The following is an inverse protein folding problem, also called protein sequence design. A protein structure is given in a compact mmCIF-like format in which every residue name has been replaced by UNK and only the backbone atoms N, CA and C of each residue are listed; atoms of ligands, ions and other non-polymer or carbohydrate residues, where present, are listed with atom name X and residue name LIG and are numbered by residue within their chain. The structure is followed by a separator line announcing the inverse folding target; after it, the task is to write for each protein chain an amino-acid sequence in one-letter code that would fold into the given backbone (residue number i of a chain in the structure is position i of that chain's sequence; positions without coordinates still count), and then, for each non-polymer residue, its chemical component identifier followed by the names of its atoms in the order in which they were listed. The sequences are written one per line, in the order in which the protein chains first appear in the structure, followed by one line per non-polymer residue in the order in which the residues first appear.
data_IF_093049043391
#
_entry.id   IF_093049043391
#
_cell.length_a   1.000
_cell.length_b   1.000
_cell.length_c   1.000
_cell.angle_alpha   90.00
_cell.angle_beta   90.00
_cell.angle_gamma   90.00
#
_symmetry.space_group_name_H-M   'P 1'
#
loop_
_entity.id
_entity.type
_entity.pdbx_description
1 polymer ?
#
# COMPACT_ATOMS: atom_id res chain seq x y z
N UNK A 1 4.24 8.44 1.65
CA UNK A 1 3.22 8.68 2.79
C UNK A 1 3.55 8.60 4.24
N UNK A 2 3.36 9.59 5.27
CA UNK A 2 3.56 9.55 6.07
C UNK A 2 2.95 7.84 7.08
N UNK A 3 3.81 7.12 7.92
CA UNK A 3 4.13 6.08 8.86
C UNK A 3 2.57 6.16 9.45
N UNK A 4 2.51 7.84 10.38
CA UNK A 4 1.09 7.91 10.94
C UNK A 4 -0.01 7.89 9.96
N UNK A 5 0.29 8.36 9.13
CA UNK A 5 -0.81 8.93 7.72
C UNK A 5 -1.59 7.19 7.74
N UNK A 6 -1.00 6.32 7.49
CA UNK A 6 -0.85 5.23 7.04
C UNK A 6 -1.56 4.23 8.03
N UNK A 7 -0.68 4.65 9.14
CA UNK A 7 -1.53 3.63 10.32
C UNK A 7 -2.68 4.01 10.87
N UNK A 8 -2.92 5.35 10.93
CA UNK A 8 -4.44 5.87 11.02
C UNK A 8 -5.47 5.36 9.78
N UNK A 9 -5.10 5.64 8.43
CA UNK A 9 -6.07 4.83 7.47
C UNK A 9 -6.62 3.48 8.45
N UNK A 10 -5.48 2.53 8.19
CA UNK A 10 -5.67 1.04 8.41
C UNK A 10 -6.40 1.25 9.58
N UNK A 11 -6.02 1.71 11.10
CA UNK A 11 -7.23 1.72 12.00
C UNK A 11 -8.50 2.17 11.66
N UNK A 12 -8.63 3.16 10.92
CA UNK A 12 -9.94 3.75 10.51
C UNK A 12 -10.81 2.36 9.42
N UNK A 13 -10.10 1.96 8.49
CA UNK A 13 -10.71 0.67 8.32
C UNK A 13 -10.82 -0.63 8.93
N UNK A 14 -10.26 -0.62 9.80
CA UNK A 14 -10.56 -1.93 10.87
C UNK A 14 -11.39 -1.81 11.62
N UNK A 15 -11.86 -0.24 12.26
CA UNK A 15 -12.83 -0.15 13.03
C UNK A 15 -13.84 -0.40 12.56
N UNK A 16 -14.32 0.89 11.29
CA UNK A 16 -15.07 1.07 10.29
C UNK A 16 -16.11 0.00 9.67
N UNK A 17 -14.97 -1.20 8.25
CA UNK A 17 -15.52 -1.78 7.69
C UNK A 17 -15.94 -3.10 8.39
N UNK A 18 -17.36 -3.25 7.73
CA UNK A 18 -18.12 -4.84 7.96
C UNK A 18 -18.21 -5.16 6.52
N UNK A 19 -18.09 -6.29 6.86
CA UNK A 19 -18.29 -7.32 5.67
C UNK A 19 -19.79 -7.44 5.27
N UNK A 20 -19.62 -6.76 3.70
CA UNK A 20 -21.49 -6.88 3.38
C UNK A 20 -22.38 -8.01 3.02
N UNK A 21 -21.31 -8.86 2.94
CA UNK A 21 -22.06 -10.31 2.87
C UNK A 21 -22.31 -10.90 4.27
N UNK A 22 -21.82 -10.89 5.56
CA UNK A 22 -21.73 -11.61 6.51
C UNK A 22 -22.07 -10.72 7.67
N UNK A 23 -21.39 -9.49 7.88
CA UNK A 23 -21.31 -8.29 8.66
C UNK A 23 -19.94 -8.23 9.85
N UNK A 24 -19.49 -9.29 9.72
CA UNK A 24 -18.62 -9.38 10.31
C UNK A 24 -17.28 -8.35 10.10
N UNK A 25 -16.51 -8.18 11.12
CA UNK A 25 -15.45 -7.45 11.42
C UNK A 25 -14.54 -8.08 11.09
N UNK A 26 -12.80 -6.97 10.97
CA UNK A 26 -11.53 -7.54 10.19
C UNK A 26 -10.92 -7.28 11.47
N UNK A 27 -9.21 -7.55 11.19
CA UNK A 27 -8.65 -6.86 12.09
C UNK A 27 -7.10 -6.90 10.76
N UNK A 28 -6.08 -6.13 10.96
CA UNK A 28 -5.08 -5.29 10.55
C UNK A 28 -4.44 -6.62 9.84
N UNK A 29 -4.18 -7.68 9.70
CA UNK A 29 -4.24 -8.90 9.54
C UNK A 29 -4.59 -9.81 8.16
N UNK A 30 -5.84 -8.72 8.12
CA UNK A 30 -6.81 -9.17 6.80
C UNK A 30 -6.52 -8.06 5.83
N UNK A 31 -5.79 -6.92 6.15
CA UNK A 31 -5.86 -6.04 5.02
C UNK A 31 -4.35 -5.80 4.18
N UNK A 32 -4.64 -6.63 3.01
CA UNK A 32 -2.89 -6.09 1.97
C UNK A 32 -3.18 -5.17 1.55
N UNK A 33 -1.99 -4.43 0.95
CA UNK A 33 -2.11 -3.20 0.73
C UNK A 33 -1.84 -3.21 -0.83
N UNK A 34 -2.27 -2.94 -2.05
CA UNK A 34 -2.15 -3.31 -3.30
C UNK A 34 -1.11 -1.78 -4.16
N UNK A 35 -1.99 -0.66 -3.34
CA UNK A 35 -1.63 0.56 -4.31
C UNK A 35 -1.53 1.79 -2.98
N UNK A 36 -0.18 2.59 -3.55
CA UNK A 36 -0.30 3.80 -2.52
C UNK A 36 0.16 5.28 -3.54
N UNK A 37 -0.62 6.55 -3.19
CA UNK A 37 -0.24 7.54 -3.91
C UNK A 37 -0.53 8.10 -2.59
N UNK A 38 0.11 9.41 -2.95
CA UNK A 38 0.29 11.22 -1.60
C UNK A 38 -0.62 11.11 -1.25
N UNK A 39 -1.94 11.03 -1.94
CA UNK A 39 -3.34 11.35 -1.47
C UNK A 39 -4.01 9.97 -1.38
N UNK A 40 -4.00 8.95 -1.93
CA UNK A 40 -4.80 7.89 -1.99
C UNK A 40 -4.01 6.56 -0.97
N UNK A 41 -4.64 5.54 -0.78
CA UNK A 41 -4.53 4.06 -0.92
C UNK A 41 -5.72 3.02 -1.54
N UNK A 42 -5.16 1.93 -2.12
CA UNK A 42 -6.00 1.11 -2.15
C UNK A 42 -5.62 -0.43 -1.52
N UNK A 43 -6.61 -0.64 -0.83
CA UNK A 43 -6.41 -2.06 0.01
C UNK A 43 -7.48 -2.74 -0.43
N UNK A 44 -7.24 -4.68 -0.33
CA UNK A 44 -7.95 -5.49 -0.11
C UNK A 44 -7.90 -5.73 0.87
N UNK A 45 -9.25 -5.60 1.41
CA UNK A 45 -9.99 -6.84 2.40
C UNK A 45 -10.55 -7.94 2.22
N UNK A 46 -9.89 -8.85 2.88
CA UNK A 46 -10.00 -10.13 2.88
C UNK A 46 -11.12 -10.65 4.22
N UNK A 47 -12.25 -10.86 4.54
CA UNK A 47 -12.92 -11.24 5.24
C UNK A 47 -12.70 -12.34 5.79
N UNK A 48 -12.13 -12.76 6.90
CA UNK A 48 -12.41 -13.91 7.66
C UNK A 48 -13.00 -14.83 7.96
N UNK A 49 -14.25 -14.75 7.96
CA UNK A 49 -15.48 -15.62 8.21
C UNK A 49 -15.84 -15.68 6.82
N UNK A 50 -15.72 -15.23 5.83
CA UNK A 50 -16.85 -15.88 4.27
C UNK A 50 -15.83 -15.99 3.47
N UNK A 51 -14.85 -15.49 3.53
CA UNK A 51 -13.49 -15.57 2.81
C UNK A 51 -13.44 -14.10 1.31
N UNK A 52 -14.98 -13.66 1.08
CA UNK A 52 -15.07 -12.28 0.61
C UNK A 52 -13.77 -11.18 0.47
N UNK A 53 -13.37 -11.11 -0.65
CA UNK A 53 -12.35 -9.98 -1.11
C UNK A 53 -13.42 -8.76 -1.56
N UNK A 54 -12.75 -7.46 -0.50
CA UNK A 54 -13.40 -6.17 -1.07
C UNK A 54 -11.73 -5.24 -1.26
N UNK A 55 -12.11 -4.55 -2.35
CA UNK A 55 -11.19 -3.47 -2.69
C UNK A 55 -12.01 -2.25 -2.24
N UNK A 56 -10.68 -1.73 -1.24
CA UNK A 56 -11.42 -0.18 -0.74
C UNK A 56 -10.18 0.93 -0.84
N UNK A 57 -10.74 1.68 -1.22
CA UNK A 57 -9.87 3.12 -1.77
C UNK A 57 -10.00 3.45 -0.65
N UNK A 58 -9.21 4.47 0.04
CA UNK A 58 -9.02 5.37 0.91
C UNK A 58 -8.38 6.76 0.41
N UNK A 59 -9.40 7.87 0.28
CA UNK A 59 -8.73 8.94 -0.02
C UNK A 59 -8.56 9.60 1.15
N UNK A 60 -7.26 10.63 0.89
CA UNK A 60 -6.91 11.61 2.08
C UNK A 60 -6.76 12.81 1.41
N UNK A 61 -8.35 13.59 1.96
CA UNK A 61 -8.52 14.71 1.65
C UNK A 61 -8.11 16.03 2.84
N UNK A 62 -6.97 16.20 2.52
CA UNK A 62 -6.61 17.53 3.00
C UNK A 62 -7.33 18.74 3.33
N UNK A 63 -8.39 18.85 4.46
CA UNK A 63 -9.49 19.71 4.87
C UNK A 63 -8.20 21.04 4.73
N UNK A 64 -8.81 22.18 4.35
CA UNK A 64 -8.61 23.68 3.91
C UNK A 64 -7.61 23.96 5.60
N UNK A 65 -6.36 23.64 5.59
CA UNK A 65 -5.37 24.28 6.73
C UNK A 65 -4.40 25.04 5.26
N UNK A 66 -4.87 26.31 4.83
CA UNK A 66 -3.80 26.79 4.16
C UNK A 66 -2.62 26.33 3.38
N UNK A 67 -3.07 25.85 2.44
CA UNK A 67 -1.42 25.24 1.76
C UNK A 67 -0.98 26.62 0.69
N UNK A 68 -0.31 27.59 1.72
CA UNK A 68 0.44 28.59 1.35
C UNK A 68 1.18 27.43 -0.09
N UNK A 69 1.85 29.28 -0.90
CA UNK A 69 2.27 28.40 -2.47
C UNK A 69 4.27 27.84 -1.64
N UNK A 70 4.44 28.61 -0.94
CA UNK A 70 5.28 28.04 0.12
C UNK A 70 5.29 26.42 0.95
N UNK A 71 4.41 26.11 1.65
CA UNK A 71 3.99 25.13 1.96
C UNK A 71 4.85 23.70 0.90
N UNK A 72 3.34 24.48 -0.42
CA UNK A 72 3.76 23.64 -1.45
C UNK A 72 4.96 23.73 -2.24
N UNK A 73 5.69 24.47 -2.61
CA UNK A 73 7.36 24.66 -3.31
C UNK A 73 7.68 23.96 -2.37
N UNK A 74 8.29 23.98 -0.89
CA UNK A 74 9.29 23.28 0.13
C UNK A 74 8.64 21.86 0.10
N UNK A 75 7.73 21.18 -0.22
CA UNK A 75 6.82 19.65 -0.67
C UNK A 75 7.43 19.35 -1.77
N UNK A 76 7.66 20.38 -2.79
CA UNK A 76 8.09 19.79 -4.18
C UNK A 76 9.19 19.70 -4.11
N UNK A 77 10.18 20.42 -3.64
CA UNK A 77 11.58 20.52 -3.73
C UNK A 77 12.06 19.45 -2.61
N UNK A 78 11.69 18.78 -1.56
CA UNK A 78 11.85 17.56 -0.48
C UNK A 78 11.21 16.53 -1.22
N UNK A 79 10.93 16.71 -2.08
CA UNK A 79 10.54 15.62 -3.02
C UNK A 79 10.90 14.94 -3.65
N UNK A 80 11.44 15.70 -4.92
CA UNK A 80 12.74 15.99 -5.82
C UNK A 80 13.96 15.90 -4.87
N UNK A 81 14.22 16.39 -3.67
CA UNK A 81 15.49 15.95 -3.12
C UNK A 81 15.53 14.59 -3.01
N UNK A 82 14.54 13.57 -2.34
CA UNK A 82 14.10 12.85 -1.98
C UNK A 82 14.54 11.66 -3.61
N UNK A 83 13.99 11.54 -4.63
CA UNK A 83 14.06 11.54 -5.50
C UNK A 83 15.58 11.45 -6.50
N UNK A 84 16.43 12.74 -6.14
CA UNK A 84 17.56 12.71 -6.61
C UNK A 84 18.21 12.04 -5.71
N UNK A 85 18.09 11.88 -4.57
CA UNK A 85 19.17 10.63 -3.29
C UNK A 85 18.69 9.44 -3.59
N UNK A 86 17.58 8.66 -3.84
CA UNK A 86 17.30 7.41 -4.84
C UNK A 86 17.80 7.29 -5.63
N UNK A 87 17.74 8.16 -6.63
CA UNK A 87 18.76 8.44 -7.95
C UNK A 87 20.35 7.95 -7.88
N UNK A 88 20.59 8.87 -6.48
CA UNK A 88 22.13 8.60 -6.12
C UNK A 88 22.43 7.03 -5.71
N UNK A 89 21.51 6.78 -4.72
CA UNK A 89 21.71 5.50 -3.79
C UNK A 89 22.04 4.29 -5.29
N UNK A 90 22.28 4.64 -6.08
CA UNK A 90 22.18 3.30 -7.30
C UNK A 90 21.66 1.95 -6.91
N UNK A 91 20.64 1.83 -6.13
CA UNK A 91 19.74 0.90 -6.11
C UNK A 91 18.96 1.10 -7.35
N UNK A 92 19.50 -0.38 -8.25
CA UNK A 92 18.45 -0.89 -8.96
C UNK A 92 17.20 -0.47 -9.10
N UNK A 93 16.08 0.30 -9.33
CA UNK A 93 14.63 -0.18 -9.31
C UNK A 93 14.16 -1.96 -9.55
N UNK A 94 14.04 -2.26 -8.95
CA UNK A 94 13.13 -3.79 -9.07
C UNK A 94 11.95 -3.36 -10.57
N UNK A 95 12.52 -4.18 -11.90
CA UNK A 95 11.83 -3.40 -13.20
C UNK A 95 10.60 -4.68 -13.38
N UNK A 96 9.76 -3.97 -14.07
CA UNK A 96 8.89 -4.98 -14.48
C UNK A 96 9.05 -6.29 -14.69
N UNK A 97 10.31 -6.59 -15.17
CA UNK A 97 10.68 -7.88 -15.48
C UNK A 97 10.92 -8.70 -14.48
N UNK A 98 11.43 -8.17 -13.94
CA UNK A 98 12.13 -8.91 -12.10
C UNK A 98 10.60 -9.44 -11.21
N UNK A 99 9.97 -8.38 -11.28
CA UNK A 99 8.61 -8.94 -11.33
C UNK A 99 7.69 -10.24 -11.79
N UNK A 100 8.19 -9.88 -12.80
CA UNK A 100 7.07 -11.32 -14.15
C UNK A 100 8.43 -12.83 -13.51
N UNK A 101 9.54 -12.49 -13.37
CA UNK A 101 10.57 -13.61 -13.58
C UNK A 101 10.35 -14.37 -11.92
N UNK A 102 9.62 -13.02 -11.02
CA UNK A 102 9.82 -13.80 -9.53
C UNK A 102 8.29 -14.44 -9.77
N UNK A 103 6.76 -14.01 -10.77
CA UNK A 103 5.78 -14.60 -10.76
C UNK A 103 6.13 -16.38 -11.79
N UNK A 104 6.82 -15.97 -12.20
CA UNK A 104 6.91 -17.41 -13.15
C UNK A 104 7.61 -18.80 -12.23
N UNK A 105 8.52 -17.93 -11.19
CA UNK A 105 9.43 -18.75 -10.87
C UNK A 105 8.49 -19.26 -9.43
N UNK A 106 7.50 -18.42 -9.31
CA UNK A 106 6.09 -18.87 -8.02
C UNK A 106 5.42 -19.86 -8.57
N UNK A 107 4.96 -19.88 -9.74
CA UNK A 107 4.43 -20.85 -10.75
C UNK A 107 4.65 -22.52 -10.69
N UNK A 108 6.16 -22.40 -10.37
CA UNK A 108 6.89 -23.04 -11.04
C UNK A 108 6.97 -24.54 -9.26
N UNK A 109 6.93 -23.84 -8.36
CA UNK A 109 6.97 -23.79 -6.68
C UNK A 109 5.72 -24.80 -6.34
N UNK A 110 5.40 -25.80 -6.12
CA UNK A 110 4.69 -27.09 -5.72
C UNK A 110 4.44 -26.99 -4.73
N UNK A 111 5.65 -26.70 -3.03
CA UNK A 111 5.43 -26.39 -2.03
C UNK A 111 6.37 -25.48 -1.26
N UNK A 112 5.64 -24.77 0.11
CA UNK A 112 6.94 -24.32 0.11
C UNK A 112 8.31 -24.55 0.37
N UNK A 113 8.53 -26.07 0.43
CA UNK A 113 10.18 -25.98 0.56
C UNK A 113 10.94 -25.57 -0.82
N UNK A 114 10.07 -25.19 -1.82
CA UNK A 114 10.49 -24.82 -3.21
C UNK A 114 10.59 -23.51 -3.31
N UNK A 115 10.13 -22.80 -2.74
CA UNK A 115 10.18 -21.39 -2.01
C UNK A 115 12.14 -20.55 -1.96
N UNK A 116 12.63 -21.71 -0.84
CA UNK A 116 13.67 -21.54 -0.53
C UNK A 116 15.10 -22.14 -1.67
N UNK A 117 14.60 -22.77 -2.52
CA UNK A 117 15.58 -23.05 -3.31
C UNK A 117 15.65 -22.25 -4.73
N UNK A 118 14.64 -21.35 -4.96
CA UNK A 118 15.14 -19.81 -5.81
C UNK A 118 15.78 -19.21 -6.41
#
# INVERSE_FOLDING_TARGET
MNYLILKSIIEATVVNFRCKECSSTISDGNINMLWMAWNSINMEVNCPNCKTQWIVKAEIGFMNQTWTPEILSNLKNTMQNIREWWEQLNVESIKDSDILNVRENLKKCSSIEDLFKL
#
